data_IF_547835812499
#
_entry.id   IF_547835812499
#
_cell.length_a   1.000
_cell.length_b   1.000
_cell.length_c   1.000
_cell.angle_alpha   90.00
_cell.angle_beta   90.00
_cell.angle_gamma   90.00
#
_symmetry.space_group_name_H-M   'P 1'
#
loop_
_entity.id
_entity.type
_entity.pdbx_description
1 polymer ?
#
# COMPACT_ATOMS: atom_id res chain seq x y z
N UNK A 1 -13.44 17.19 -10.21
CA UNK A 1 -11.75 16.59 -9.72
C UNK A 1 -11.86 14.52 -10.23
N UNK A 2 -10.55 14.50 -10.53
CA UNK A 2 -10.61 12.99 -10.90
C UNK A 2 -10.90 11.93 -9.91
N UNK A 3 -11.68 10.68 -10.04
CA UNK A 3 -11.84 9.81 -9.28
C UNK A 3 -11.24 9.18 -8.44
N UNK A 4 -10.54 9.20 -7.50
CA UNK A 4 -9.43 8.37 -6.59
C UNK A 4 -10.54 6.79 -6.15
N UNK A 5 -9.58 5.88 -7.17
CA UNK A 5 -9.83 4.29 -7.27
C UNK A 5 -9.27 3.78 -5.68
N UNK A 6 -8.39 4.26 -5.44
CA UNK A 6 -7.47 3.44 -4.09
C UNK A 6 -6.94 4.14 -2.96
N UNK A 7 -7.30 3.81 -1.95
CA UNK A 7 -7.24 4.60 -0.71
C UNK A 7 -6.60 3.77 0.26
N UNK A 8 -6.37 2.36 0.37
CA UNK A 8 -6.62 1.46 1.32
C UNK A 8 -4.82 1.44 0.76
N UNK A 9 -4.49 0.60 2.24
CA UNK A 9 -2.61 -0.14 2.24
C UNK A 9 -2.96 -1.10 1.00
N UNK A 10 -1.74 -1.12 0.33
CA UNK A 10 -1.72 -2.37 -0.04
C UNK A 10 -0.39 -3.40 0.42
N UNK A 11 -0.91 -4.87 1.19
CA UNK A 11 0.34 -5.49 1.52
C UNK A 11 0.09 -6.76 0.97
N UNK A 12 0.64 -7.67 0.59
CA UNK A 12 1.43 -8.91 0.08
C UNK A 12 -0.45 -9.01 -1.58
N UNK A 13 -0.46 -7.95 -2.60
CA UNK A 13 -0.82 -7.62 -3.03
C UNK A 13 -2.03 -7.52 -2.96
N UNK A 14 -3.08 -7.53 -2.05
CA UNK A 14 -3.93 -7.37 -1.66
C UNK A 14 -4.58 -5.43 -1.39
N UNK A 15 -5.18 -4.96 -1.36
CA UNK A 15 -5.79 -3.50 -0.22
C UNK A 15 -6.59 -4.02 0.63
N UNK A 16 -5.61 -3.50 1.58
CA UNK A 16 -6.57 -3.60 3.09
C UNK A 16 -6.66 -2.48 3.92
N UNK A 17 -7.48 -2.38 4.94
CA UNK A 17 -7.73 -1.41 6.00
C UNK A 17 -6.60 -1.42 6.97
N UNK A 18 -6.31 -0.48 7.21
CA UNK A 18 -5.55 -0.13 8.74
C UNK A 18 -5.83 -0.70 9.57
N UNK A 19 -4.65 -1.53 10.27
CA UNK A 19 -5.63 -1.96 11.65
C UNK A 19 -5.98 -1.59 12.82
N UNK A 20 -5.28 0.19 12.40
CA UNK A 20 -6.01 0.95 13.75
C UNK A 20 -7.48 2.10 13.10
N UNK A 21 -7.50 1.40 11.75
CA UNK A 21 -8.66 2.10 10.90
C UNK A 21 -8.63 3.74 10.92
N UNK A 22 -7.76 3.97 11.05
CA UNK A 22 -7.52 5.80 11.22
C UNK A 22 -7.09 6.00 9.87
N UNK A 23 -7.50 7.26 8.82
CA UNK A 23 -7.49 7.59 7.66
C UNK A 23 -7.30 9.02 7.55
N UNK A 24 -6.36 9.81 6.82
CA UNK A 24 -5.42 10.77 6.83
C UNK A 24 -6.50 11.63 5.82
N UNK A 25 -6.47 12.58 5.71
CA UNK A 25 -7.48 13.26 4.39
C UNK A 25 -5.87 13.65 3.81
N UNK A 26 -6.40 13.78 2.21
CA UNK A 26 -5.12 14.55 1.50
C UNK A 26 -5.87 15.46 1.12
N UNK A 27 -5.59 16.96 1.51
CA UNK A 27 -6.61 17.96 0.72
C UNK A 27 -5.59 18.43 -0.26
N UNK A 28 -6.10 19.18 -1.20
CA UNK A 28 -5.38 19.72 -2.37
C UNK A 28 -4.93 21.08 -1.96
N UNK A 29 -3.89 21.52 -2.29
CA UNK A 29 -3.19 22.86 -1.89
C UNK A 29 -3.69 23.90 -2.35
N UNK A 30 -4.51 23.81 -3.78
CA UNK A 30 -5.35 25.11 -4.24
C UNK A 30 -6.29 25.65 -4.28
N UNK A 31 -6.86 24.84 -3.17
CA UNK A 31 -8.22 25.49 -2.78
C UNK A 31 -8.68 24.60 -1.34
N UNK A 32 -7.93 23.92 -0.60
CA UNK A 32 -8.48 23.65 0.69
C UNK A 32 -9.52 22.38 0.52
N UNK A 33 -9.59 21.94 -0.44
CA UNK A 33 -10.47 20.63 -0.38
C UNK A 33 -10.26 19.61 0.00
N UNK A 34 -10.78 18.66 0.80
CA UNK A 34 -10.08 16.92 0.67
C UNK A 34 -10.73 16.62 -0.70
N UNK A 35 -9.33 15.55 -0.75
CA UNK A 35 -8.95 14.94 -2.28
C UNK A 35 -9.48 13.77 -2.14
N UNK A 36 -9.41 13.21 -0.65
CA UNK A 36 -9.48 11.66 -0.67
C UNK A 36 -8.89 11.25 1.48
N UNK A 37 -9.82 10.16 1.52
CA UNK A 37 -9.10 9.93 2.73
C UNK A 37 -8.51 8.48 2.64
N UNK A 38 -7.32 8.44 2.67
CA UNK A 38 -6.24 7.36 3.00
C UNK A 38 -6.10 6.64 3.31
N UNK A 39 -5.75 5.26 3.88
CA UNK A 39 -5.48 4.55 5.33
C UNK A 39 -4.34 5.33 5.86
N UNK A 40 -4.12 5.52 7.18
CA UNK A 40 -3.18 5.49 7.91
C UNK A 40 -2.50 4.46 8.64
N UNK A 41 -1.48 4.17 7.87
CA UNK A 41 -0.65 2.75 8.14
C UNK A 41 0.30 2.98 9.44
N UNK A 42 -0.18 2.25 10.69
CA UNK A 42 0.20 2.43 11.62
C UNK A 42 1.89 1.13 12.02
N UNK A 43 2.14 1.07 13.07
CA UNK A 43 3.36 0.19 13.25
C UNK A 43 2.96 -1.18 12.30
N UNK A 44 2.05 -1.61 13.08
CA UNK A 44 1.32 -3.15 13.07
C UNK A 44 1.30 -3.37 11.48
N UNK A 45 0.66 -2.37 10.83
CA UNK A 45 0.97 -2.42 9.60
C UNK A 45 1.96 -2.57 8.50
N UNK A 46 3.09 -1.83 9.21
CA UNK A 46 4.37 -2.00 8.51
C UNK A 46 4.50 -3.39 9.13
N UNK A 47 4.33 -3.80 9.76
CA UNK A 47 5.12 -5.28 10.66
C UNK A 47 4.62 -6.46 9.48
N UNK A 48 3.14 -6.19 9.49
CA UNK A 48 2.81 -6.99 8.41
C UNK A 48 3.01 -7.15 7.06
N UNK A 49 3.44 -5.21 6.37
CA UNK A 49 4.00 -5.18 5.15
C UNK A 49 5.04 -5.76 5.09
N UNK A 50 6.20 -5.49 6.28
CA UNK A 50 7.67 -6.51 5.99
C UNK A 50 7.58 -8.03 6.09
N UNK A 51 6.79 -8.48 6.92
CA UNK A 51 6.46 -9.72 6.90
C UNK A 51 6.02 -10.58 5.87
N UNK A 52 5.12 -9.79 4.57
CA UNK A 52 4.42 -9.77 3.67
C UNK A 52 5.55 -10.31 2.55
N UNK A 53 6.71 -8.57 2.24
CA UNK A 53 7.92 -8.63 2.20
C UNK A 53 9.06 -9.41 2.42
N UNK A 54 9.29 -9.85 3.58
CA UNK A 54 10.05 -11.07 3.54
C UNK A 54 9.77 -12.60 3.17
N UNK A 55 8.41 -12.45 3.18
CA UNK A 55 7.94 -14.38 2.59
C UNK A 55 8.33 -14.07 1.18
N UNK A 56 7.75 -13.22 0.65
CA UNK A 56 7.64 -13.04 -1.13
C UNK A 56 9.18 -13.07 -1.33
N UNK A 57 10.08 -12.41 -0.34
CA UNK A 57 11.41 -12.52 -0.81
C UNK A 57 12.58 -13.97 0.03
N UNK A 58 12.03 -14.99 0.63
CA UNK A 58 12.49 -15.90 1.42
C UNK A 58 12.05 -17.30 0.48
N UNK A 59 10.61 -16.93 0.09
CA UNK A 59 10.12 -18.14 -0.40
C UNK A 59 8.96 -17.92 -1.90
N UNK A 60 9.10 -16.51 -2.54
CA UNK A 60 8.35 -16.40 -3.44
C UNK A 60 9.01 -16.88 -4.65
N UNK A 61 8.28 -16.14 -6.19
CA UNK A 61 8.94 -16.12 -7.11
C UNK A 61 9.83 -15.28 -7.51
N UNK A 62 9.69 -14.11 -6.86
CA UNK A 62 10.42 -12.24 -7.24
C UNK A 62 11.95 -13.08 -7.27
N UNK A 63 12.60 -13.63 -6.02
CA UNK A 63 14.16 -13.87 -6.07
C UNK A 63 14.32 -14.35 -6.83
N UNK A 64 13.77 -15.49 -7.54
CA UNK A 64 13.78 -16.95 -8.79
C UNK A 64 13.60 -16.16 -10.01
N UNK A 65 12.82 -15.09 -9.73
CA UNK A 65 12.66 -14.49 -11.52
C UNK A 65 13.92 -13.92 -12.03
N UNK A 66 14.34 -14.49 -13.40
CA UNK A 66 15.69 -13.93 -14.00
C UNK A 66 15.42 -12.67 -14.07
N UNK A 67 16.28 -12.03 -13.72
CA UNK A 67 16.56 -10.51 -13.54
C UNK A 67 16.65 -9.58 -15.10
N UNK A 68 16.93 -10.07 -16.15
CA UNK A 68 16.18 -10.31 -17.43
C UNK A 68 15.55 -11.56 -18.08
N UNK A 69 14.16 -11.35 -18.28
CA UNK A 69 12.90 -11.55 -19.08
C UNK A 69 13.35 -11.39 -20.50
N UNK A 70 13.74 -12.42 -21.26
CA UNK A 70 13.39 -12.24 -22.45
C UNK A 70 12.51 -12.68 -23.10
N UNK A 71 11.48 -11.81 -23.48
CA UNK A 71 9.92 -11.97 -23.90
C UNK A 71 9.65 -13.51 -24.52
#
# INVERSE_FOLDING_TARGET
MPTIKFTKLFINGEFVDSVSGKTIETTDPRNGEVIAKVAEGGKEDVDLAVKAARAAFDHGPWPRMSGFVCA
#
